data_IF_127610030093
#
_entry.id   IF_127610030093
#
_cell.length_a   1.000
_cell.length_b   1.000
_cell.length_c   1.000
_cell.angle_alpha   90.00
_cell.angle_beta   90.00
_cell.angle_gamma   90.00
#
_symmetry.space_group_name_H-M   'P 1'
#
loop_
_entity.id
_entity.type
_entity.pdbx_description
1 polymer ?
#
# COMPACT_ATOMS: atom_id res chain seq x y z
N UNK A 1 -17.26 27.92 55.72
CA UNK A 1 -18.32 27.59 54.89
C UNK A 1 -17.95 28.46 53.57
N UNK A 2 -17.67 27.98 51.82
CA UNK A 2 -17.86 27.23 51.05
C UNK A 2 -17.03 27.39 50.26
N UNK A 3 -16.09 26.64 49.39
CA UNK A 3 -15.69 26.71 48.46
C UNK A 3 -16.63 26.37 47.22
N UNK A 4 -17.07 27.24 46.74
CA UNK A 4 -17.89 27.18 45.27
C UNK A 4 -16.95 28.19 44.52
N UNK A 5 -17.18 28.05 43.25
CA UNK A 5 -17.43 27.68 42.20
C UNK A 5 -16.13 26.88 40.93
N UNK A 6 -15.88 25.63 41.32
CA UNK A 6 -15.25 24.69 40.30
C UNK A 6 -15.98 24.31 38.82
N UNK A 7 -16.21 25.17 38.19
CA UNK A 7 -16.90 25.19 36.85
C UNK A 7 -16.22 24.38 36.04
N UNK A 8 -16.36 22.78 36.39
CA UNK A 8 -16.37 21.70 35.30
C UNK A 8 -16.40 22.57 34.05
N UNK A 9 -15.38 22.79 32.90
CA UNK A 9 -15.38 23.10 31.56
C UNK A 9 -15.30 21.15 30.82
N UNK A 10 -16.71 20.44 31.18
CA UNK A 10 -16.50 19.56 29.86
C UNK A 10 -16.27 19.71 28.70
N UNK A 11 -15.19 19.98 28.51
CA UNK A 11 -14.81 19.91 26.86
C UNK A 11 -15.10 18.72 26.38
N UNK A 12 -16.08 19.06 25.87
CA UNK A 12 -17.06 17.54 24.65
C UNK A 12 -16.27 18.11 23.52
N UNK A 13 -14.99 17.31 23.37
CA UNK A 13 -14.27 17.48 22.22
C UNK A 13 -15.32 15.89 20.96
N UNK A 14 -16.46 16.62 20.46
CA UNK A 14 -17.31 16.17 19.34
C UNK A 14 -16.86 14.73 18.40
N UNK A 15 -17.21 13.86 18.26
CA UNK A 15 -16.82 12.53 17.53
C UNK A 15 -16.07 12.42 16.43
N UNK A 16 -15.12 12.04 16.79
CA UNK A 16 -14.06 11.68 14.79
C UNK A 16 -14.99 10.98 14.46
N UNK A 17 -15.87 11.41 13.51
CA UNK A 17 -16.47 11.03 12.42
C UNK A 17 -15.76 10.36 11.24
N UNK A 18 -14.89 9.77 10.80
CA UNK A 18 -14.40 9.22 9.50
C UNK A 18 -13.59 9.38 9.43
N UNK A 19 -12.33 9.09 9.95
CA UNK A 19 -10.91 8.92 9.18
C UNK A 19 -11.22 8.05 8.40
N UNK A 20 -11.63 7.46 7.31
CA UNK A 20 -11.54 6.43 6.62
C UNK A 20 -9.91 6.78 6.29
N UNK A 21 -9.24 5.75 6.45
CA UNK A 21 -7.68 5.42 6.63
C UNK A 21 -7.69 4.96 4.67
N UNK A 22 -7.28 6.50 4.02
CA UNK A 22 -6.76 6.27 2.74
C UNK A 22 -5.23 5.13 2.44
N UNK A 23 -5.24 5.27 1.38
CA UNK A 23 -3.76 4.20 1.27
C UNK A 23 -3.06 4.39 2.12
N UNK A 24 -2.17 3.79 3.35
CA UNK A 24 -1.25 3.76 3.85
C UNK A 24 0.22 4.12 3.33
N UNK A 25 1.22 4.45 3.77
CA UNK A 25 2.52 3.81 2.77
C UNK A 25 3.09 3.05 2.58
N UNK A 26 2.58 2.01 3.38
CA UNK A 26 2.74 0.65 3.09
C UNK A 26 1.68 -0.45 2.26
N UNK A 27 1.02 0.50 1.89
CA UNK A 27 -0.40 0.27 0.52
C UNK A 27 0.84 -0.13 -0.66
N UNK A 28 0.56 -1.49 -1.53
CA UNK A 28 1.26 -1.40 -2.75
C UNK A 28 0.31 -0.71 -3.67
N UNK A 29 0.87 0.34 -4.23
CA UNK A 29 0.49 0.66 -5.61
C UNK A 29 1.26 0.64 -6.91
N UNK A 30 0.68 0.17 -7.76
CA UNK A 30 1.15 -0.32 -9.23
C UNK A 30 1.41 0.99 -9.71
N UNK A 31 2.97 1.43 -9.84
CA UNK A 31 3.84 2.41 -10.27
C UNK A 31 3.88 2.61 -11.63
N UNK A 32 3.81 0.65 -12.62
CA UNK A 32 4.22 1.11 -14.09
C UNK A 32 3.29 -0.26 -14.40
N UNK A 33 3.28 -0.96 -15.77
CA UNK A 33 2.78 -1.65 -16.37
C UNK A 33 3.61 -2.78 -17.58
N UNK A 34 4.62 -3.01 -17.74
CA UNK A 34 5.30 -3.65 -18.34
C UNK A 34 4.94 -4.64 -19.33
N UNK A 35 5.03 -4.86 -20.43
CA UNK A 35 4.49 -5.89 -21.26
C UNK A 35 5.46 -7.13 -21.82
N UNK A 36 4.67 -7.98 -21.39
CA UNK A 36 5.47 -9.33 -21.51
C UNK A 36 5.70 -10.69 -22.68
N UNK A 37 5.78 -11.21 -22.82
CA UNK A 37 5.51 -12.79 -23.39
C UNK A 37 4.41 -13.30 -23.53
N UNK A 38 4.06 -13.97 -24.43
CA UNK A 38 2.18 -14.84 -24.03
C UNK A 38 2.63 -16.14 -23.03
N UNK A 39 1.26 -16.09 -22.29
CA UNK A 39 0.99 -17.01 -20.97
C UNK A 39 2.85 -16.79 -19.68
N UNK A 40 2.92 -15.66 -19.20
CA UNK A 40 3.70 -15.69 -18.19
C UNK A 40 3.33 -16.79 -16.88
N UNK A 41 4.02 -17.36 -16.60
CA UNK A 41 3.69 -18.66 -15.75
C UNK A 41 4.68 -18.55 -14.61
N UNK A 42 5.67 -17.98 -14.19
CA UNK A 42 6.68 -17.20 -12.81
C UNK A 42 7.36 -16.55 -13.35
N UNK A 43 8.04 -15.45 -12.28
CA UNK A 43 8.34 -14.51 -12.08
C UNK A 43 9.98 -14.87 -11.01
N UNK A 44 10.71 -14.47 -10.90
CA UNK A 44 12.29 -14.19 -10.36
C UNK A 44 12.53 -12.63 -10.30
N UNK A 45 12.99 -12.37 -9.13
CA UNK A 45 13.71 -10.89 -9.16
C UNK A 45 15.11 -11.05 -8.67
N UNK A 46 16.13 -10.23 -9.04
CA UNK A 46 17.85 -10.28 -8.67
C UNK A 46 17.87 -9.76 -7.13
N UNK A 47 18.81 -10.67 -6.64
CA UNK A 47 18.71 -10.14 -5.51
C UNK A 47 19.39 -8.21 -5.08
N UNK A 48 19.62 -8.02 -5.77
CA UNK A 48 20.38 -6.64 -6.05
C UNK A 48 19.02 -5.61 -6.68
N UNK A 49 17.77 -6.20 -6.70
CA UNK A 49 16.43 -5.70 -7.40
C UNK A 49 16.54 -5.14 -8.73
N UNK A 50 17.56 -4.92 -9.16
CA UNK A 50 17.37 -4.26 -10.49
C UNK A 50 17.37 -5.12 -11.98
N UNK A 51 16.54 -6.87 -11.71
CA UNK A 51 16.45 -6.88 -12.59
C UNK A 51 15.08 -7.70 -12.48
N UNK A 52 14.29 -8.60 -13.57
CA UNK A 52 13.03 -9.91 -13.12
C UNK A 52 13.23 -10.25 -14.24
N UNK A 53 12.86 -11.51 -14.01
CA UNK A 53 12.99 -12.64 -15.26
C UNK A 53 11.64 -13.78 -14.89
N UNK A 54 10.69 -13.08 -16.21
CA UNK A 54 9.75 -13.82 -16.45
C UNK A 54 9.71 -15.04 -17.72
N UNK A 55 9.29 -16.00 -17.16
CA UNK A 55 8.85 -17.22 -18.01
C UNK A 55 7.40 -17.16 -18.86
N UNK A 56 7.67 -16.67 -20.46
CA UNK A 56 6.91 -16.95 -21.01
C UNK A 56 6.35 -18.30 -21.99
N UNK A 57 5.48 -19.17 -20.77
CA UNK A 57 5.38 -20.28 -21.65
C UNK A 57 4.48 -20.54 -23.00
N UNK A 58 4.16 -19.44 -23.04
CA UNK A 58 2.89 -19.60 -24.49
C UNK A 58 3.67 -19.00 -25.51
N UNK A 59 4.40 -18.82 -25.46
CA UNK A 59 5.75 -17.52 -26.59
C UNK A 59 6.98 -18.19 -26.22
N UNK A 60 7.63 -19.46 -25.68
CA UNK A 60 8.70 -20.20 -25.71
C UNK A 60 10.00 -19.01 -25.65
N UNK A 61 10.05 -17.95 -24.39
CA UNK A 61 10.67 -17.25 -24.44
C UNK A 61 10.59 -16.76 -23.07
N UNK A 62 11.96 -15.54 -22.53
CA UNK A 62 12.10 -15.02 -21.20
C UNK A 62 11.93 -13.82 -21.14
N UNK A 63 11.35 -13.00 -20.61
CA UNK A 63 11.54 -11.21 -20.77
C UNK A 63 12.03 -11.31 -19.52
N UNK A 64 13.02 -10.19 -19.59
CA UNK A 64 13.95 -9.49 -18.93
C UNK A 64 13.61 -7.91 -18.89
N UNK A 65 13.32 -7.81 -17.04
CA UNK A 65 13.11 -6.05 -16.50
C UNK A 65 14.27 -5.56 -15.96
#
# INVERSE_FOLDING_TARGET
MGRRDLGVAVAGAFALVGLQAGPSAADPVVTDTIGVGDGPFSVAVSPDGTRAYIANVGSDTVSVI
#
